data_IF_317366105327
#
_entry.id   IF_317366105327
#
_cell.length_a   1.000
_cell.length_b   1.000
_cell.length_c   1.000
_cell.angle_alpha   90.00
_cell.angle_beta   90.00
_cell.angle_gamma   90.00
#
_symmetry.space_group_name_H-M   'P 1'
#
loop_
_entity.id
_entity.type
_entity.pdbx_description
1 polymer ?
#
# COMPACT_ATOMS: atom_id res chain seq x y z
N UNK A 1 -14.22 -4.90 12.55
CA UNK A 1 -14.71 -3.91 12.00
C UNK A 1 -15.93 -4.09 10.75
N UNK A 2 -15.52 -4.93 9.64
CA UNK A 2 -16.35 -5.11 8.40
C UNK A 2 -17.42 -6.16 8.95
N UNK A 3 -16.91 -7.03 9.87
CA UNK A 3 -18.36 -7.63 10.26
C UNK A 3 -19.45 -7.33 11.13
N UNK A 4 -19.53 -6.50 12.27
CA UNK A 4 -19.70 -5.37 12.59
C UNK A 4 -20.84 -4.31 11.82
N UNK A 5 -20.06 -3.92 10.68
CA UNK A 5 -20.40 -2.84 9.55
C UNK A 5 -21.32 -3.71 8.80
N UNK A 6 -21.27 -5.06 8.27
CA UNK A 6 -22.41 -5.56 7.56
C UNK A 6 -23.62 -5.68 8.56
N UNK A 7 -23.53 -5.67 9.60
CA UNK A 7 -25.15 -5.91 10.31
C UNK A 7 -26.11 -4.15 10.62
N UNK A 8 -24.80 -3.32 10.14
CA UNK A 8 -25.31 -2.10 9.82
C UNK A 8 -25.64 -1.90 8.89
N UNK A 9 -25.10 -1.82 7.57
CA UNK A 9 -25.45 -1.92 6.69
C UNK A 9 -26.58 -2.90 5.95
N UNK A 10 -26.73 -4.22 6.39
CA UNK A 10 -27.93 -4.87 5.92
C UNK A 10 -29.13 -5.10 7.01
N UNK A 11 -28.53 -4.20 8.22
CA UNK A 11 -30.25 -3.95 8.78
C UNK A 11 -30.66 -2.93 7.94
N UNK A 12 -30.10 -2.12 7.60
CA UNK A 12 -30.77 -0.68 7.18
C UNK A 12 -31.16 -0.96 5.64
N UNK A 13 -30.57 -1.89 4.73
CA UNK A 13 -31.24 -2.53 3.72
C UNK A 13 -32.16 -3.29 3.94
N UNK A 14 -32.05 -3.94 4.82
CA UNK A 14 -33.74 -5.23 5.04
C UNK A 14 -34.81 -4.11 5.28
N UNK A 15 -34.50 -3.04 6.32
CA UNK A 15 -35.64 -1.96 6.28
C UNK A 15 -36.07 -1.18 5.26
N UNK A 16 -34.95 -0.71 4.22
CA UNK A 16 -35.55 0.31 3.22
C UNK A 16 -36.31 -1.20 2.43
N UNK A 17 -36.25 -2.05 2.38
CA UNK A 17 -36.29 -3.56 1.03
C UNK A 17 -38.35 -3.84 1.76
N UNK A 18 -38.12 -3.98 2.77
CA UNK A 18 -39.34 -3.97 3.83
C UNK A 18 -40.58 -2.57 3.50
N UNK A 19 -39.77 -1.12 3.41
CA UNK A 19 -40.57 -0.43 3.98
C UNK A 19 -40.98 -0.11 2.08
N UNK A 20 -40.06 0.24 1.41
CA UNK A 20 -40.56 0.34 0.22
C UNK A 20 -41.05 -0.45 -1.02
N UNK A 21 -40.78 -1.59 -0.74
CA UNK A 21 -41.62 -2.95 -1.30
C UNK A 21 -40.60 -3.86 -2.62
N UNK A 22 -39.12 -3.05 -2.34
CA UNK A 22 -38.56 -3.59 -3.35
C UNK A 22 -37.56 -4.50 -3.12
N UNK A 23 -36.94 -5.50 -3.88
CA UNK A 23 -36.16 -6.52 -3.78
C UNK A 23 -34.64 -6.15 -3.44
N UNK A 24 -34.32 -7.37 -2.19
CA UNK A 24 -33.28 -6.60 -1.49
C UNK A 24 -31.82 -6.38 -2.62
N UNK A 25 -31.72 -7.08 -3.46
CA UNK A 25 -30.93 -7.01 -4.96
C UNK A 25 -31.03 -5.45 -5.51
N UNK A 26 -31.75 -4.87 -5.65
CA UNK A 26 -32.07 -3.88 -5.89
C UNK A 26 -31.16 -2.44 -4.89
N UNK A 27 -31.46 -2.89 -4.14
CA UNK A 27 -30.78 -2.00 -3.15
C UNK A 27 -29.25 -2.24 -2.41
N UNK A 28 -29.09 -3.32 -2.69
CA UNK A 28 -27.80 -4.01 -1.97
C UNK A 28 -27.07 -3.78 -3.71
N UNK A 29 -26.06 -2.58 -3.56
CA UNK A 29 -25.22 -2.03 -4.06
C UNK A 29 -23.78 -2.17 -4.14
N UNK A 30 -22.64 -2.13 -4.62
CA UNK A 30 -21.38 -2.13 -3.83
C UNK A 30 -20.96 -0.53 -4.07
N UNK A 31 -19.53 0.20 -3.65
CA UNK A 31 -18.89 1.02 -4.04
C UNK A 31 -19.74 2.34 -3.26
N UNK A 32 -19.12 3.58 -4.11
CA UNK A 32 -20.00 5.00 -3.47
C UNK A 32 -21.21 5.10 -3.37
N UNK A 33 -21.72 4.04 -4.32
CA UNK A 33 -23.56 4.39 -4.40
C UNK A 33 -24.38 3.48 -3.24
N UNK A 34 -23.87 2.40 -2.89
CA UNK A 34 -24.49 2.33 -1.81
C UNK A 34 -24.25 3.31 -0.40
N UNK A 35 -22.93 4.01 -0.39
CA UNK A 35 -23.13 5.28 1.03
C UNK A 35 -23.65 6.51 0.61
N UNK A 36 -24.01 6.81 -0.44
CA UNK A 36 -24.04 8.30 -1.15
C UNK A 36 -25.26 8.12 -1.79
N UNK A 37 -26.20 7.29 -1.77
CA UNK A 37 -27.76 7.47 -2.49
C UNK A 37 -28.47 6.27 -1.91
N UNK A 38 -28.17 4.87 -1.60
CA UNK A 38 -29.24 3.92 -0.75
C UNK A 38 -28.96 4.46 0.78
N UNK A 39 -27.95 4.69 0.93
CA UNK A 39 -28.00 4.99 2.98
C UNK A 39 -29.08 6.08 3.25
N UNK A 40 -28.42 7.20 2.42
CA UNK A 40 -29.48 8.22 3.01
C UNK A 40 -30.56 8.74 2.87
N UNK A 41 -30.97 7.78 1.64
CA UNK A 41 -32.47 7.53 1.48
C UNK A 41 -33.23 6.59 2.43
N UNK A 42 -32.58 5.82 2.95
CA UNK A 42 -33.40 5.05 3.62
C UNK A 42 -33.26 5.40 5.52
N UNK A 43 -31.97 6.51 5.57
CA UNK A 43 -31.71 7.47 6.71
C UNK A 43 -33.15 8.74 6.74
N UNK A 44 -33.78 9.11 5.62
CA UNK A 44 -34.63 9.91 5.17
C UNK A 44 -35.79 9.76 5.81
N UNK A 45 -36.13 8.25 5.80
CA UNK A 45 -37.64 8.06 5.87
C UNK A 45 -37.19 7.71 7.78
N UNK A 46 -36.48 7.58 8.75
CA UNK A 46 -36.69 7.50 9.98
C UNK A 46 -36.71 9.19 10.85
N UNK A 47 -37.44 8.33 12.03
CA UNK A 47 -37.45 9.30 12.89
C UNK A 47 -36.19 10.17 13.26
N UNK A 48 -36.10 11.29 12.98
CA UNK A 48 -34.93 12.03 13.77
C UNK A 48 -33.65 12.03 12.88
N UNK A 49 -34.00 11.98 11.55
CA UNK A 49 -33.03 11.46 10.24
C UNK A 49 -31.92 12.60 10.21
N UNK A 50 -32.17 13.93 10.50
CA UNK A 50 -30.86 15.25 10.81
C UNK A 50 -29.50 14.36 11.36
N UNK A 51 -29.92 13.68 12.76
CA UNK A 51 -29.00 13.24 13.81
C UNK A 51 -28.70 11.41 13.03
N UNK A 52 -28.62 11.16 12.38
CA UNK A 52 -28.64 10.06 11.69
C UNK A 52 -27.79 10.29 10.75
N UNK A 53 -28.39 11.12 9.89
CA UNK A 53 -27.27 11.94 8.62
C UNK A 53 -25.83 12.18 9.06
N UNK A 54 -26.00 13.54 10.70
CA UNK A 54 -24.70 14.05 10.52
C UNK A 54 -23.43 12.98 10.82
N UNK A 55 -24.21 12.01 12.08
CA UNK A 55 -22.93 11.13 12.36
C UNK A 55 -22.88 10.43 11.42
N UNK A 56 -23.43 9.62 10.42
CA UNK A 56 -23.38 8.88 9.10
C UNK A 56 -22.01 9.05 8.57
N UNK A 57 -22.46 10.53 8.22
CA UNK A 57 -21.51 11.47 7.33
C UNK A 57 -20.40 11.82 7.92
N UNK A 58 -20.53 11.94 9.18
CA UNK A 58 -18.93 12.30 10.13
C UNK A 58 -18.60 11.01 9.88
N UNK A 59 -18.72 9.75 10.19
CA UNK A 59 -18.64 8.31 10.31
C UNK A 59 -17.25 8.28 9.15
N UNK A 60 -17.98 8.57 7.84
CA UNK A 60 -17.70 8.34 6.75
C UNK A 60 -16.26 9.27 6.27
N UNK A 61 -16.52 10.22 6.94
CA UNK A 61 -15.47 11.78 7.06
C UNK A 61 -14.20 10.95 7.40
N UNK A 62 -14.34 10.81 8.93
CA UNK A 62 -13.40 9.71 10.13
C UNK A 62 -12.25 8.72 9.33
N UNK A 63 -13.75 7.95 8.97
CA UNK A 63 -12.98 6.54 7.88
C UNK A 63 -11.70 6.99 6.92
N UNK A 64 -12.24 7.85 5.65
CA UNK A 64 -11.54 8.47 4.97
C UNK A 64 -10.29 9.28 5.60
N UNK A 65 -10.83 10.01 6.55
CA UNK A 65 -9.07 11.09 6.86
C UNK A 65 -8.20 10.23 7.55
N UNK A 66 -8.55 9.26 8.32
CA UNK A 66 -7.44 8.41 9.17
C UNK A 66 -6.35 7.41 7.87
N UNK A 67 -7.43 6.83 7.11
CA UNK A 67 -6.80 6.26 5.75
C UNK A 67 -5.83 7.16 5.25
N UNK A 68 -6.24 8.89 4.72
CA UNK A 68 -5.62 9.53 3.99
C UNK A 68 -4.15 9.86 4.56
N UNK A 69 -4.04 9.98 6.02
CA UNK A 69 -3.21 10.48 6.90
C UNK A 69 -2.12 9.26 6.43
N UNK A 70 -2.40 8.26 7.04
CA UNK A 70 -1.36 7.02 6.95
C UNK A 70 -0.64 6.50 5.43
N UNK A 71 -1.39 7.13 4.12
CA UNK A 71 -1.10 7.22 2.67
C UNK A 71 -0.46 8.20 2.22
N UNK A 72 -0.41 9.63 3.37
CA UNK A 72 0.61 10.72 2.82
C UNK A 72 1.43 10.59 4.02
N UNK A 73 1.55 9.93 5.51
CA UNK A 73 2.31 9.85 5.58
C UNK A 73 3.68 9.30 5.47
N UNK A 74 3.41 7.99 4.63
CA UNK A 74 4.04 6.68 4.27
C UNK A 74 5.42 7.83 2.85
N UNK A 75 4.46 8.36 2.30
CA UNK A 75 5.41 9.50 1.40
C UNK A 75 6.36 10.61 2.00
N UNK A 76 5.77 11.28 2.81
CA UNK A 76 6.31 12.20 3.68
C UNK A 76 7.75 11.38 4.45
N UNK A 77 7.55 10.18 4.83
CA UNK A 77 8.41 9.61 5.68
C UNK A 77 9.88 9.31 4.58
N UNK A 78 9.36 8.17 3.61
CA UNK A 78 10.03 7.61 2.91
C UNK A 78 11.17 8.95 1.82
N UNK A 79 10.55 10.23 1.64
CA UNK A 79 11.33 11.17 1.30
C UNK A 79 12.03 11.46 1.95
N UNK A 80 11.33 12.09 3.14
CA UNK A 80 12.45 12.53 4.62
C UNK A 80 14.07 11.52 4.62
N UNK A 81 13.52 10.07 4.99
CA UNK A 81 14.39 9.63 4.99
C UNK A 81 15.46 9.32 3.88
N UNK A 82 15.19 9.54 3.01
CA UNK A 82 16.06 9.77 1.41
C UNK A 82 16.61 10.95 1.44
N UNK A 83 15.91 12.11 1.42
CA UNK A 83 16.33 13.52 1.28
C UNK A 83 16.81 14.08 2.70
N UNK A 84 17.69 14.35 2.87
CA UNK A 84 18.09 14.74 4.48
C UNK A 84 17.28 16.52 4.33
N UNK A 85 17.74 17.14 3.07
CA UNK A 85 16.80 18.40 2.32
C UNK A 85 15.48 18.79 2.75
N UNK A 86 14.76 17.67 2.63
CA UNK A 86 13.22 17.14 2.49
C UNK A 86 13.12 17.15 4.40
N UNK A 87 13.65 16.12 4.79
CA UNK A 87 13.78 15.94 6.34
C UNK A 87 13.91 17.48 7.00
N UNK A 88 14.67 18.29 6.66
CA UNK A 88 15.03 19.38 7.12
C UNK A 88 14.09 20.65 7.30
N UNK A 89 12.77 21.19 6.05
CA UNK A 89 12.01 21.31 6.05
C UNK A 89 10.72 21.25 5.65
N UNK A 90 10.31 19.84 6.08
CA UNK A 90 9.09 18.88 6.16
C UNK A 90 7.96 19.89 5.71
N UNK A 91 7.59 20.47 6.49
CA UNK A 91 5.98 21.75 6.33
C UNK A 91 6.27 22.03 5.36
N UNK A 92 7.59 22.90 4.48
CA UNK A 92 7.12 23.49 3.52
C UNK A 92 7.41 22.28 2.15
N UNK A 93 7.93 20.92 2.54
CA UNK A 93 7.40 20.01 1.73
C UNK A 93 5.81 19.58 1.39
N UNK A 94 5.52 19.64 3.15
CA UNK A 94 4.03 18.85 2.72
C UNK A 94 2.86 19.79 2.63
N UNK A 95 3.28 21.26 2.62
CA UNK A 95 2.24 22.22 2.14
C UNK A 95 2.49 22.51 1.00
N UNK A 96 3.80 21.98 0.18
CA UNK A 96 3.92 21.88 -1.32
C UNK A 96 3.12 20.50 -2.19
N UNK A 97 3.28 19.27 -1.64
CA UNK A 97 2.51 18.19 -1.33
C UNK A 97 1.11 17.92 -2.01
N UNK A 98 0.42 18.66 -0.52
CA UNK A 98 -0.71 19.33 -0.56
C UNK A 98 -1.44 20.24 -1.55
N UNK A 99 -0.35 21.38 -2.03
CA UNK A 99 -0.97 22.07 -3.46
C UNK A 99 -1.09 21.11 -4.68
N UNK A 100 -0.30 20.54 -4.60
CA UNK A 100 -0.05 19.56 -5.54
C UNK A 100 -1.22 18.53 -5.57
N UNK A 101 -2.05 18.03 -4.96
CA UNK A 101 -2.93 17.20 -4.64
C UNK A 101 -4.03 18.10 -5.21
N UNK A 102 -4.30 19.21 -4.27
CA UNK A 102 -5.82 19.88 -4.65
C UNK A 102 -5.00 20.36 -5.85
N UNK A 103 -4.39 20.96 -6.46
CA UNK A 103 -4.31 21.01 -7.95
C UNK A 103 -4.86 20.20 -9.17
N UNK A 104 -4.28 19.16 -8.45
CA UNK A 104 -4.45 17.75 -9.56
C UNK A 104 -6.16 17.56 -9.31
N UNK A 105 -6.54 17.60 -7.99
CA UNK A 105 -7.42 16.91 -7.30
C UNK A 105 -9.06 18.05 -7.84
N UNK A 106 -8.42 19.12 -8.32
CA UNK A 106 -9.74 20.10 -9.41
C UNK A 106 -9.88 19.44 -10.03
N UNK A 107 -9.20 18.05 -10.85
CA UNK A 107 -10.07 17.59 -11.99
C UNK A 107 -11.11 16.78 -11.49
N UNK A 108 -11.04 16.19 -10.32
CA UNK A 108 -11.65 15.45 -9.86
C UNK A 108 -13.03 15.63 -9.21
N UNK A 109 -12.93 17.49 -9.11
CA UNK A 109 -14.28 18.52 -8.59
C UNK A 109 -14.72 18.80 -9.77
N UNK A 110 -14.59 18.19 -11.33
CA UNK A 110 -15.36 19.15 -12.18
C UNK A 110 -16.49 17.77 -12.70
N UNK A 111 -17.71 18.86 -13.50
CA UNK A 111 -18.41 17.84 -13.60
C UNK A 111 -18.83 16.37 -14.18
N UNK A 112 -17.87 16.01 -14.85
CA UNK A 112 -17.22 14.94 -15.41
C UNK A 112 -16.43 14.38 -14.32
N UNK A 113 -15.83 14.90 -12.79
CA UNK A 113 -15.26 13.96 -12.25
C UNK A 113 -15.08 12.68 -11.74
N UNK A 114 -16.61 12.35 -11.44
CA UNK A 114 -16.11 10.96 -11.08
C UNK A 114 -15.47 9.93 -12.18
N UNK A 115 -15.87 10.61 -13.52
CA UNK A 115 -15.22 9.59 -14.40
C UNK A 115 -13.83 9.25 -14.43
N UNK A 116 -13.17 10.51 -13.59
CA UNK A 116 -11.68 10.66 -13.15
C UNK A 116 -11.20 10.21 -12.11
N UNK A 117 -12.26 9.89 -11.43
CA UNK A 117 -11.92 9.02 -9.80
C UNK A 117 -12.30 7.61 -9.90
N UNK A 118 -12.87 7.37 -11.09
CA UNK A 118 -13.12 5.88 -11.01
C UNK A 118 -11.94 5.03 -12.03
N UNK A 119 -11.36 5.66 -12.57
CA UNK A 119 -10.27 5.78 -13.70
C UNK A 119 -8.96 5.58 -12.88
N UNK A 120 -8.97 6.18 -11.75
CA UNK A 120 -7.54 5.94 -10.85
C UNK A 120 -8.22 5.39 -9.75
N UNK A 121 -9.50 4.69 -9.32
CA UNK A 121 -9.93 3.91 -8.54
C UNK A 121 -9.19 2.17 -9.17
N UNK A 122 -9.67 2.20 -10.21
CA UNK A 122 -9.76 1.05 -11.21
C UNK A 122 -7.83 0.77 -11.47
N UNK A 123 -6.70 2.18 -11.77
CA UNK A 123 -5.91 1.34 -12.30
C UNK A 123 -4.45 1.79 -11.17
N UNK A 124 -5.04 2.93 -10.49
CA UNK A 124 -3.62 3.56 -9.85
C UNK A 124 -3.08 2.48 -8.90
N UNK A 125 -4.15 1.76 -7.91
CA UNK A 125 -2.81 0.47 -6.83
C UNK A 125 -3.41 -0.69 -6.86
N UNK A 126 -4.50 -1.43 -7.93
CA UNK A 126 -5.19 -2.10 -7.90
C UNK A 126 -3.81 -3.50 -8.02
N UNK A 127 -3.41 -3.44 -9.55
CA UNK A 127 -2.53 -4.45 -9.86
C UNK A 127 -1.40 -4.08 -9.32
N UNK A 128 -0.67 -2.87 -9.28
CA UNK A 128 0.63 -2.38 -9.08
C UNK A 128 0.69 -2.57 -7.51
N UNK A 129 -0.12 -2.86 -6.55
CA UNK A 129 0.25 -3.04 -5.41
C UNK A 129 0.30 -4.63 -4.78
N UNK A 130 -0.32 -5.19 -5.70
CA UNK A 130 -0.49 -6.72 -5.82
C UNK A 130 1.21 -7.08 -6.47
N UNK A 131 1.71 -6.36 -7.33
CA UNK A 131 2.78 -6.80 -8.09
C UNK A 131 3.76 -6.45 -6.97
N UNK A 132 3.96 -5.40 -6.36
CA UNK A 132 4.44 -4.24 -5.39
C UNK A 132 4.97 -5.41 -4.14
N UNK A 133 4.20 -5.82 -3.69
CA UNK A 133 3.99 -6.87 -2.46
C UNK A 133 4.60 -8.43 -2.77
N UNK A 134 4.15 -9.14 -4.08
CA UNK A 134 5.18 -10.22 -4.68
C UNK A 134 6.44 -9.92 -4.26
N UNK A 135 6.85 -8.89 -4.90
CA UNK A 135 7.98 -8.58 -5.24
C UNK A 135 8.92 -8.20 -3.63
N UNK A 136 7.95 -7.25 -3.03
CA UNK A 136 8.51 -7.27 -1.08
C UNK A 136 8.55 -9.00 -0.54
N UNK A 137 7.50 -9.93 -0.82
CA UNK A 137 7.90 -11.11 -0.24
C UNK A 137 8.77 -12.18 -0.71
N UNK A 138 8.72 -11.82 -1.88
CA UNK A 138 10.15 -12.63 -2.71
C UNK A 138 11.39 -12.37 -1.55
N UNK A 139 11.93 -10.71 -1.81
CA UNK A 139 13.20 -10.04 -1.83
C UNK A 139 13.02 -10.37 0.17
N UNK A 140 11.93 -10.43 0.63
CA UNK A 140 12.13 -10.71 2.39
C UNK A 140 12.84 -12.35 2.02
N UNK A 141 12.21 -13.05 1.69
CA UNK A 141 12.22 -14.88 2.22
C UNK A 141 12.78 -15.12 1.29
N UNK A 142 13.67 -14.55 0.17
CA UNK A 142 14.45 -16.14 -0.87
C UNK A 142 15.49 -15.07 -1.03
N UNK A 143 15.44 -13.88 -1.34
CA UNK A 143 16.91 -12.49 -1.69
C UNK A 143 17.94 -12.37 0.16
N UNK A 144 16.67 -11.61 1.23
CA UNK A 144 17.28 -10.93 2.23
C UNK A 144 17.20 -12.67 3.15
N UNK A 145 16.36 -13.56 2.76
CA UNK A 145 16.43 -15.10 3.49
C UNK A 145 15.18 -14.97 4.70
N UNK A 146 14.67 -16.34 4.78
CA UNK A 146 13.57 -16.05 6.24
C UNK A 146 14.40 -16.06 7.36
N UNK A 147 15.54 -17.32 7.51
CA UNK A 147 16.28 -17.22 9.00
C UNK A 147 16.58 -15.96 9.40
N UNK A 148 17.49 -15.12 8.49
CA UNK A 148 18.14 -13.50 9.07
C UNK A 148 16.75 -12.83 9.23
N UNK A 149 15.66 -12.69 8.58
CA UNK A 149 14.62 -11.63 8.60
C UNK A 149 14.04 -12.76 10.30
N UNK A 150 14.07 -13.92 10.62
CA UNK A 150 13.67 -14.60 12.20
C UNK A 150 14.54 -14.11 13.19
N UNK A 151 15.91 -14.09 13.09
CA UNK A 151 16.75 -13.44 13.50
C UNK A 151 16.56 -12.07 14.04
N UNK A 152 16.40 -11.16 12.98
CA UNK A 152 16.19 -9.74 13.02
C UNK A 152 15.22 -9.91 14.10
N UNK A 153 13.83 -10.13 13.90
CA UNK A 153 12.75 -10.27 14.78
C UNK A 153 13.04 -10.94 16.24
N UNK A 154 13.84 -11.97 16.20
CA UNK A 154 14.55 -12.70 17.88
C UNK A 154 14.96 -11.36 18.42
N UNK A 155 16.45 -10.64 18.04
CA UNK A 155 16.32 -9.43 18.34
C UNK A 155 15.59 -8.51 18.72
N UNK A 156 14.41 -7.98 18.11
CA UNK A 156 13.57 -7.02 18.49
C UNK A 156 12.86 -7.45 19.40
N UNK A 157 12.16 -8.69 19.47
CA UNK A 157 11.22 -9.00 20.40
C UNK A 157 11.24 -10.09 21.32
N UNK A 158 12.29 -10.69 21.26
CA UNK A 158 13.19 -11.71 21.94
C UNK A 158 12.70 -12.78 21.62
N UNK A 159 11.54 -13.41 20.65
CA UNK A 159 11.71 -14.68 20.48
C UNK A 159 11.78 -14.87 18.96
N UNK A 160 12.18 -16.14 18.16
CA UNK A 160 11.69 -16.03 16.66
C UNK A 160 10.54 -16.48 16.47
N UNK A 161 10.42 -16.07 15.35
CA UNK A 161 8.96 -16.62 14.87
C UNK A 161 8.45 -17.93 14.71
N UNK A 162 7.40 -18.60 14.62
CA UNK A 162 7.27 -20.01 14.27
C UNK A 162 7.23 -20.46 12.86
N UNK A 163 7.28 -22.02 12.84
CA UNK A 163 7.17 -22.57 11.45
C UNK A 163 6.47 -22.19 10.73
N UNK A 164 4.81 -21.62 11.19
CA UNK A 164 3.23 -21.40 10.19
C UNK A 164 4.04 -20.26 9.75
N UNK A 165 4.76 -18.94 10.55
CA UNK A 165 4.76 -17.92 9.64
C UNK A 165 6.22 -17.39 8.29
N UNK A 166 7.01 -18.24 8.83
CA UNK A 166 7.78 -18.80 7.77
C UNK A 166 7.74 -19.20 6.27
N UNK A 167 6.65 -20.40 6.59
CA UNK A 167 6.23 -21.47 5.83
C UNK A 167 4.52 -20.55 5.16
N UNK A 168 4.17 -19.39 5.69
CA UNK A 168 3.21 -18.26 5.00
C UNK A 168 4.43 -17.01 4.34
N UNK A 169 5.04 -17.10 4.94
CA UNK A 169 6.25 -15.89 3.63
C UNK A 169 6.89 -16.18 2.82
N UNK A 170 7.42 -17.51 2.98
CA UNK A 170 8.09 -18.15 1.83
C UNK A 170 7.18 -18.88 1.20
N UNK A 171 6.18 -18.96 0.76
CA UNK A 171 5.44 -20.17 -0.18
C UNK A 171 3.56 -19.46 -0.17
N UNK A 172 3.12 -19.46 1.15
CA UNK A 172 1.80 -19.27 0.42
C UNK A 172 1.28 -17.87 0.39
N UNK A 173 1.98 -16.92 0.99
CA UNK A 173 2.23 -15.15 0.18
C UNK A 173 2.71 -15.34 -1.04
N UNK A 174 3.84 -15.57 -1.92
CA UNK A 174 3.67 -15.24 -3.14
C UNK A 174 2.63 -16.59 -3.77
N UNK A 175 2.56 -17.54 -3.20
CA UNK A 175 1.28 -18.35 -4.30
C UNK A 175 0.33 -17.62 -3.98
N UNK A 176 -0.77 -16.77 -3.07
CA UNK A 176 -1.86 -17.00 -3.17
C UNK A 176 -1.77 -15.04 -4.09
N UNK A 177 -0.37 -14.44 -3.88
CA UNK A 177 -0.77 -12.84 -4.78
C UNK A 177 -0.79 -13.60 -5.80
N UNK A 178 0.40 -14.48 -6.83
CA UNK A 178 0.15 -14.93 -7.77
C UNK A 178 -1.06 -15.38 -7.97
N UNK A 179 -1.66 -16.22 -7.38
CA UNK A 179 -3.45 -16.84 -7.98
C UNK A 179 -4.26 -15.67 -8.32
N UNK A 180 -3.96 -14.48 -7.23
CA UNK A 180 -4.75 -13.30 -7.02
C UNK A 180 -4.50 -12.35 -8.40
N UNK A 181 -3.22 -12.18 -8.74
CA UNK A 181 -3.24 -11.78 -10.25
C UNK A 181 -3.30 -12.30 -11.28
N UNK A 182 -3.08 -13.90 -11.35
CA UNK A 182 -3.38 -14.15 -12.87
C UNK A 182 -4.69 -14.38 -12.71
N UNK A 183 -5.73 -14.54 -11.85
CA UNK A 183 -7.16 -14.49 -11.67
C UNK A 183 -7.71 -13.25 -12.36
N UNK A 184 -7.55 -11.88 -11.61
CA UNK A 184 -7.63 -10.85 -11.97
C UNK A 184 -7.27 -10.14 -13.52
N UNK A 185 -6.25 -11.23 -13.71
CA UNK A 185 -5.66 -10.55 -15.01
C UNK A 185 -6.50 -11.43 -16.66
N UNK A 186 -6.78 -12.71 -16.71
CA UNK A 186 -7.86 -13.18 -16.96
C UNK A 186 -9.26 -12.70 -16.64
N UNK A 187 -9.92 -12.66 -15.65
CA UNK A 187 -10.91 -11.74 -15.49
C UNK A 187 -10.78 -10.06 -16.41
N UNK A 188 -9.97 -9.74 -16.86
CA UNK A 188 -9.82 -8.26 -17.37
C UNK A 188 -11.27 -8.10 -18.87
N UNK A 189 -11.90 -6.64 -18.04
CA UNK A 189 -12.63 -5.92 -18.82
C UNK A 189 -12.20 -4.62 -19.02
N UNK A 190 -12.62 -4.36 -20.25
CA UNK A 190 -12.29 -3.11 -20.30
C UNK A 190 -12.82 -2.06 -19.49
N UNK A 191 -12.76 -0.65 -18.90
CA UNK A 191 -13.01 -0.15 -17.73
C UNK A 191 -14.77 0.49 -18.56
N UNK A 192 -15.69 0.59 -17.91
CA UNK A 192 -16.46 1.44 -17.87
C UNK A 192 -17.21 1.14 -17.39
N UNK A 193 -18.62 2.63 -17.00
CA UNK A 193 -19.16 3.02 -15.79
C UNK A 193 -20.66 3.32 -16.41
N UNK A 194 -21.95 2.97 -15.93
CA UNK A 194 -22.95 2.89 -16.40
C UNK A 194 -23.00 2.21 -17.94
N UNK A 195 -23.96 3.11 -18.73
CA UNK A 195 -23.86 2.67 -20.03
C UNK A 195 -22.94 3.49 -20.97
N UNK A 196 -21.87 4.16 -20.21
CA UNK A 196 -20.50 4.89 -20.80
C UNK A 196 -19.29 3.86 -20.81
N UNK A 197 -18.54 3.50 -21.79
CA UNK A 197 -17.37 2.59 -22.34
C UNK A 197 -16.68 3.65 -22.09
N UNK A 198 -15.50 3.29 -21.49
CA UNK A 198 -14.16 4.65 -21.53
C UNK A 198 -13.92 4.31 -22.98
N UNK A 199 -12.76 5.22 -23.67
CA UNK A 199 -12.28 4.90 -24.40
C UNK A 199 -10.76 4.38 -24.55
N UNK A 200 -10.16 3.76 -25.73
CA UNK A 200 -9.04 2.99 -25.21
C UNK A 200 -7.88 3.89 -25.09
N UNK A 201 -7.80 4.81 -25.37
CA UNK A 201 -6.98 6.13 -24.66
C UNK A 201 -6.93 5.64 -23.54
N UNK A 202 -8.03 6.48 -22.67
CA UNK A 202 -7.99 5.97 -21.36
C UNK A 202 -7.81 4.89 -20.35
N UNK A 203 -7.75 3.73 -21.53
CA UNK A 203 -7.54 2.38 -20.49
C UNK A 203 -6.20 2.75 -20.95
N UNK A 204 -5.22 3.00 -22.12
CA UNK A 204 -4.08 3.07 -22.26
C UNK A 204 -3.47 3.89 -20.83
N UNK A 205 -4.04 5.31 -20.84
CA UNK A 205 -3.83 6.13 -19.49
C UNK A 205 -3.34 5.29 -18.23
N UNK A 206 -4.56 4.35 -18.15
CA UNK A 206 -5.06 3.98 -16.47
C UNK A 206 -3.30 2.87 -16.46
N UNK A 207 -2.90 2.22 -17.86
CA UNK A 207 -1.91 0.95 -17.84
C UNK A 207 -1.10 2.04 -17.47
N UNK A 208 -0.82 2.88 -18.22
CA UNK A 208 0.80 3.90 -18.28
C UNK A 208 0.72 4.37 -16.38
N UNK A 209 -0.04 4.66 -15.88
CA UNK A 209 -0.28 4.68 -14.73
C UNK A 209 -0.15 3.55 -13.85
N UNK A 210 -0.63 2.57 -13.28
CA UNK A 210 -0.24 1.10 -13.07
C UNK A 210 1.31 1.07 -13.34
N UNK A 211 1.56 1.04 -14.68
CA UNK A 211 2.84 0.96 -14.84
C UNK A 211 3.81 1.42 -14.60
N UNK A 212 3.54 2.69 -14.47
CA UNK A 212 4.58 3.65 -13.99
C UNK A 212 5.13 3.40 -11.69
N UNK A 213 4.49 2.62 -11.42
CA UNK A 213 4.74 2.13 -10.39
C UNK A 213 5.82 1.06 -10.69
N UNK A 214 5.01 0.10 -11.32
CA UNK A 214 5.92 -1.06 -11.43
C UNK A 214 6.91 -1.39 -12.09
N UNK A 215 6.83 -0.30 -13.10
CA UNK A 215 8.55 -0.43 -13.97
C UNK A 215 9.44 -0.03 -13.17
N UNK A 216 9.49 0.91 -11.94
CA UNK A 216 10.59 1.32 -10.62
C UNK A 216 11.20 0.22 -10.31
N UNK A 217 10.64 -1.00 -10.22
CA UNK A 217 11.12 -2.25 -9.29
C UNK A 217 12.30 -2.60 -10.34
N UNK A 218 11.86 -3.38 -11.98
CA UNK A 218 13.65 -3.47 -12.24
C UNK A 218 14.10 -2.64 -12.96
N UNK A 219 13.36 -1.14 -13.50
CA UNK A 219 14.16 0.08 -13.31
C UNK A 219 15.41 0.30 -12.48
N UNK A 220 15.20 0.86 -11.23
CA UNK A 220 16.19 0.83 -10.61
C UNK A 220 17.57 -0.58 -9.81
N UNK A 221 17.18 -1.38 -10.22
CA UNK A 221 17.54 -2.81 -10.30
C UNK A 221 18.73 -2.85 -11.31
N UNK A 222 18.34 -2.53 -12.55
CA UNK A 222 18.93 -2.21 -13.59
C UNK A 222 20.03 -0.70 -13.27
N UNK A 223 19.81 0.00 -12.69
CA UNK A 223 20.26 1.18 -13.47
C UNK A 223 21.45 0.73 -11.66
N UNK A 224 21.07 0.45 -10.64
CA UNK A 224 21.91 -0.54 -9.80
C UNK A 224 23.04 -0.97 -10.13
N UNK A 225 22.73 -2.09 -11.19
CA UNK A 225 23.56 -3.01 -11.64
C UNK A 225 24.51 -2.45 -12.67
N UNK A 226 24.26 -1.39 -13.43
CA UNK A 226 25.01 -0.67 -14.24
C UNK A 226 26.19 0.26 -13.58
N UNK A 227 25.57 0.83 -12.41
CA UNK A 227 26.34 1.85 -12.11
C UNK A 227 27.77 1.40 -10.93
N UNK A 228 26.84 -0.09 -10.33
CA UNK A 228 27.94 -0.78 -9.61
C UNK A 228 29.37 -1.51 -9.91
N UNK A 229 30.62 -1.32 -9.67
CA UNK A 229 31.89 -1.58 -10.22
C UNK A 229 31.74 -3.14 -10.34
N UNK A 230 32.75 -3.54 -11.06
CA UNK A 230 33.09 -5.23 -11.25
C UNK A 230 32.13 -6.35 -12.05
N UNK A 231 32.31 -7.53 -11.73
CA UNK A 231 32.18 -8.73 -12.68
C UNK A 231 30.93 -8.51 -12.25
N UNK A 232 29.73 -9.19 -12.71
CA UNK A 232 28.39 -9.29 -12.99
C UNK A 232 28.33 -10.05 -11.77
N UNK A 233 28.80 -11.28 -11.68
CA UNK A 233 28.54 -11.94 -10.34
C UNK A 233 29.03 -10.86 -8.86
N UNK A 234 29.95 -10.60 -8.93
CA UNK A 234 30.29 -9.42 -8.04
C UNK A 234 29.32 -8.31 -7.53
N UNK A 235 28.80 -7.78 -8.78
CA UNK A 235 27.58 -7.05 -8.84
C UNK A 235 26.06 -7.19 -8.02
N UNK A 236 26.38 -8.92 -8.20
CA UNK A 236 24.96 -9.11 -8.00
C UNK A 236 24.94 -9.27 -6.19
N UNK A 237 26.18 -9.89 -6.04
CA UNK A 237 26.31 -10.43 -4.68
C UNK A 237 27.10 -8.93 -3.76
N UNK A 238 26.87 -7.91 -4.81
CA UNK A 238 26.70 -6.57 -3.36
C UNK A 238 25.57 -5.59 -3.42
N UNK A 239 25.11 -6.07 -4.31
CA UNK A 239 23.30 -5.37 -4.60
C UNK A 239 22.95 -6.29 -3.22
N UNK A 240 23.09 -7.47 -3.53
CA UNK A 240 22.20 -8.73 -2.22
C UNK A 240 22.84 -8.70 -1.29
N UNK A 241 23.88 -8.29 -0.51
CA UNK A 241 24.31 -7.73 0.38
C UNK A 241 24.05 -6.64 1.67
N UNK A 242 22.89 -6.79 2.33
CA UNK A 242 22.47 -5.89 3.45
C UNK A 242 23.42 -5.02 4.01
N UNK A 243 22.80 -3.57 4.37
CA UNK A 243 23.53 -2.69 4.83
C UNK A 243 24.29 -3.31 6.36
N UNK A 244 23.23 -4.15 6.93
CA UNK A 244 24.16 -4.59 8.39
C UNK A 244 25.19 -5.37 8.12
N UNK A 245 25.34 -6.34 7.27
CA UNK A 245 26.56 -7.31 7.32
C UNK A 245 27.60 -6.56 6.44
N UNK A 246 27.17 -5.56 5.79
CA UNK A 246 28.67 -4.27 5.16
C UNK A 246 29.25 -3.75 5.94
N UNK A 247 27.99 -2.90 7.11
CA UNK A 247 28.42 -2.13 8.48
C UNK A 247 29.65 -3.28 9.40
N UNK A 248 29.02 -4.19 9.62
CA UNK A 248 29.79 -5.05 10.27
C UNK A 248 31.20 -5.25 9.85
N UNK A 249 31.72 -5.66 8.68
CA UNK A 249 32.79 -5.93 7.63
C UNK A 249 33.51 -4.70 7.52
N UNK A 250 33.19 -3.15 7.45
CA UNK A 250 33.56 -2.08 8.07
C UNK A 250 34.01 -2.04 9.11
N UNK A 251 33.41 -2.07 10.40
CA UNK A 251 33.41 -2.48 11.49
C UNK A 251 34.34 -3.35 12.59
N UNK A 252 34.84 -3.83 11.96
CA UNK A 252 35.53 -5.55 11.76
C UNK A 252 34.96 -6.33 12.94
N UNK A 253 33.58 -6.16 13.34
CA UNK A 253 33.14 -6.91 14.26
C UNK A 253 32.15 -8.59 13.80
N UNK A 254 33.24 -9.53 13.91
CA UNK A 254 32.70 -10.68 13.67
C UNK A 254 31.84 -11.06 14.81
N UNK A 255 30.35 -11.68 14.19
CA UNK A 255 29.63 -12.33 15.56
C UNK A 255 29.67 -13.90 15.60
N UNK A 256 30.71 -14.19 15.95
CA UNK A 256 30.82 -15.24 16.98
C UNK A 256 29.06 -15.83 17.25
N UNK A 257 28.65 -16.63 17.46
CA UNK A 257 27.33 -16.56 18.10
C UNK A 257 27.16 -16.85 19.73
N UNK A 258 28.30 -16.31 20.03
CA UNK A 258 28.43 -16.16 22.15
C UNK A 258 29.52 -15.15 22.35
N UNK A 259 28.55 -13.94 22.37
CA UNK A 259 29.25 -12.80 23.03
C UNK A 259 29.36 -11.59 22.01
N UNK A 260 28.74 -10.44 22.03
CA UNK A 260 28.62 -9.20 21.64
C UNK A 260 29.83 -8.16 22.70
N UNK A 261 31.51 -8.81 22.55
CA UNK A 261 32.58 -7.80 23.02
C UNK A 261 32.62 -6.72 22.64
N UNK A 262 32.57 -5.56 22.31
CA UNK A 262 33.05 -4.32 21.81
C UNK A 262 34.77 -4.45 22.87
N UNK A 263 35.71 -4.59 21.84
CA UNK A 263 37.11 -4.39 21.93
C UNK A 263 37.06 -2.92 21.25
N UNK A 264 37.30 -2.21 22.89
CA UNK A 264 38.19 -0.80 22.58
C UNK A 264 39.20 -0.81 21.72
N UNK A 265 39.47 -0.34 20.59
CA UNK A 265 40.65 -0.01 20.20
C UNK A 265 40.82 1.75 20.50
N UNK A 266 41.58 1.23 21.95
CA UNK A 266 42.05 2.58 22.63
C UNK A 266 43.00 2.57 23.83
N UNK A 267 44.19 1.81 23.41
CA UNK A 267 45.63 1.40 24.34
C UNK A 267 46.61 2.06 22.99
N UNK A 268 47.26 3.25 23.14
CA UNK A 268 47.83 3.76 23.97
C UNK A 268 49.20 3.96 23.85
N UNK A 269 49.44 4.82 22.39
CA UNK A 269 50.99 4.99 22.53
C UNK A 269 51.26 5.73 23.87
N UNK A 270 51.72 5.45 24.56
CA UNK A 270 53.12 5.77 25.89
C UNK A 270 54.05 4.89 25.91
N UNK A 271 55.48 5.33 25.77
CA UNK A 271 56.83 4.94 26.68
C UNK A 271 57.59 4.10 25.68
#
# INVERSE_FOLDING_TARGET
TSFVAGFVIFSVLGYMAHSSGQNIEDVATEGPGLVFVVYPAAIATMPGSIFWALIFFMMLLTLGLDSSFGGSEAIITALSDEFPKIGRNREIFVAGLFSLYFVVGLASCTQGGFYFFQLLDRYAAGYSILIAVLFEAIAVSWIYGTQRFCDDIKDMIGFAPGIYWRVCWKFVAPIFLLFIIIYGLIGYEPLSYEDYVYPPWANALGWCIAGSSMIMIPLVACIKLIVTPGTFLQRMKILTTPWRDQQMAVNGVTTEPAQVRLTNSDEGEEV
#
